data_IF_836031681632
#
_entry.id   IF_836031681632
#
_cell.length_a   1.000
_cell.length_b   1.000
_cell.length_c   1.000
_cell.angle_alpha   90.00
_cell.angle_beta   90.00
_cell.angle_gamma   90.00
#
_symmetry.space_group_name_H-M   'P 1'
#
loop_
_entity.id
_entity.type
_entity.pdbx_description
1 polymer ?
#
# COMPACT_ATOMS: atom_id res chain seq x y z
N UNK A 1 13.60 -8.96 27.47
CA UNK A 1 13.33 -8.60 25.80
C UNK A 1 11.97 -9.22 25.19
N UNK A 2 11.09 -8.59 25.20
CA UNK A 2 10.16 -8.90 24.12
C UNK A 2 10.41 -8.50 22.76
N UNK A 3 11.10 -9.32 22.21
CA UNK A 3 11.49 -8.58 20.57
C UNK A 3 10.07 -9.26 19.85
N UNK A 4 9.09 -8.72 19.68
CA UNK A 4 8.05 -8.75 18.71
C UNK A 4 8.53 -8.10 17.23
N UNK A 5 7.54 -7.80 16.51
CA UNK A 5 7.83 -7.11 14.97
C UNK A 5 7.77 -5.36 15.46
N UNK A 6 7.23 -5.12 16.52
CA UNK A 6 7.30 -3.67 16.83
C UNK A 6 8.75 -3.74 17.84
N UNK A 7 9.56 -4.17 18.39
CA UNK A 7 10.67 -3.96 18.92
C UNK A 7 11.61 -3.33 17.90
N UNK A 8 11.15 -4.46 16.77
CA UNK A 8 12.16 -4.52 15.14
C UNK A 8 11.78 -3.27 14.62
N UNK A 9 10.81 -2.86 14.50
CA UNK A 9 10.34 -1.60 13.72
C UNK A 9 11.06 0.16 14.86
N UNK A 10 10.55 0.16 15.73
CA UNK A 10 11.48 0.76 16.62
C UNK A 10 12.98 1.08 16.65
N UNK A 11 13.68 -0.10 16.41
CA UNK A 11 14.88 -0.36 16.41
C UNK A 11 15.30 0.32 14.51
N UNK A 12 14.83 -0.11 13.79
CA UNK A 12 15.13 0.15 12.25
C UNK A 12 14.52 1.42 12.21
N UNK A 13 13.50 2.24 12.97
CA UNK A 13 13.36 3.73 12.61
C UNK A 13 14.14 4.28 13.40
N UNK A 14 14.84 4.09 14.84
CA UNK A 14 16.27 4.61 15.65
C UNK A 14 17.20 4.99 14.55
N UNK A 15 17.65 3.65 14.14
CA UNK A 15 18.91 3.65 13.25
C UNK A 15 18.85 4.60 11.98
N UNK A 16 17.32 4.66 11.17
CA UNK A 16 17.59 5.40 10.01
C UNK A 16 17.23 7.14 10.85
N UNK A 17 16.92 7.28 12.15
CA UNK A 17 16.79 8.79 12.17
C UNK A 17 18.33 8.94 12.66
N UNK A 18 19.22 7.96 13.29
CA UNK A 18 20.89 8.19 13.46
C UNK A 18 21.26 8.35 12.15
N UNK A 19 21.31 7.91 11.11
CA UNK A 19 21.37 8.04 9.73
C UNK A 19 20.97 9.48 9.16
N UNK A 20 20.60 10.19 9.72
CA UNK A 20 19.65 11.48 9.25
C UNK A 20 18.16 11.33 8.83
N UNK A 21 17.80 10.43 8.79
CA UNK A 21 16.01 10.07 8.28
C UNK A 21 15.40 11.20 9.11
N UNK A 22 14.39 11.53 8.42
CA UNK A 22 13.55 12.92 8.61
C UNK A 22 12.14 11.84 8.44
N UNK A 23 11.09 11.85 9.97
CA UNK A 23 9.93 11.25 10.12
C UNK A 23 8.65 12.80 9.99
N UNK A 24 7.89 12.44 8.76
CA UNK A 24 6.58 13.59 9.12
C UNK A 24 5.86 12.41 9.76
N UNK A 25 5.23 12.10 10.56
CA UNK A 25 3.51 11.51 10.48
C UNK A 25 2.06 12.31 10.32
N UNK A 26 1.45 11.99 9.99
CA UNK A 26 -0.17 12.53 9.68
C UNK A 26 0.18 13.38 8.47
N UNK A 27 0.95 13.05 7.44
CA UNK A 27 1.33 13.40 6.17
C UNK A 27 1.19 12.67 4.85
N UNK A 28 -0.62 12.84 4.70
CA UNK A 28 -0.96 11.85 3.85
C UNK A 28 -0.56 12.27 1.89
N UNK A 29 0.54 11.01 1.48
CA UNK A 29 0.72 11.79 0.02
C UNK A 29 -0.20 11.97 -1.02
N UNK A 30 -0.51 12.59 -1.49
CA UNK A 30 -1.29 12.90 -2.54
C UNK A 30 -1.07 12.69 -4.13
N UNK A 31 0.12 13.18 -4.37
CA UNK A 31 0.64 13.57 -5.78
C UNK A 31 2.38 12.96 -6.01
N UNK A 32 2.49 12.21 -6.55
CA UNK A 32 4.12 12.56 -7.55
C UNK A 32 4.20 13.70 -8.45
N UNK A 33 5.36 14.43 -8.20
CA UNK A 33 5.89 15.61 -9.17
C UNK A 33 6.88 15.28 -9.99
N UNK A 34 6.81 15.27 -11.24
CA UNK A 34 8.00 14.82 -12.20
C UNK A 34 8.32 16.32 -12.81
N UNK A 35 10.03 16.08 -12.70
CA UNK A 35 11.08 17.20 -13.37
C UNK A 35 10.92 17.95 -14.23
N UNK A 36 10.30 17.27 -15.06
CA UNK A 36 10.31 18.25 -16.47
C UNK A 36 8.66 18.97 -16.80
N UNK A 37 8.70 19.69 -17.80
CA UNK A 37 7.41 20.00 -18.32
C UNK A 37 6.55 19.42 -18.93
N UNK A 38 4.86 18.94 -19.03
CA UNK A 38 4.25 18.54 -19.44
C UNK A 38 4.16 16.78 -18.34
N UNK A 39 4.50 16.77 -17.50
CA UNK A 39 4.58 15.72 -16.53
C UNK A 39 5.89 14.79 -17.13
N UNK A 40 6.41 14.92 -17.42
CA UNK A 40 7.70 13.99 -18.06
C UNK A 40 8.65 13.77 -17.42
N UNK A 41 9.72 13.01 -17.77
CA UNK A 41 11.51 12.74 -16.88
C UNK A 41 10.78 12.49 -15.51
N UNK A 42 11.78 12.54 -14.66
CA UNK A 42 12.09 11.61 -13.17
C UNK A 42 10.69 12.14 -12.31
N UNK A 43 10.52 11.75 -11.60
CA UNK A 43 9.89 12.00 -10.22
C UNK A 43 10.95 12.64 -9.02
N UNK A 44 10.57 14.15 -8.77
CA UNK A 44 11.28 14.75 -8.31
C UNK A 44 10.51 15.52 -6.90
N UNK A 45 9.26 15.17 -6.86
CA UNK A 45 9.24 15.29 -5.53
C UNK A 45 7.80 14.49 -4.94
N UNK A 46 7.33 14.61 -3.86
CA UNK A 46 6.03 14.18 -3.26
C UNK A 46 4.78 15.22 -2.99
N UNK A 47 3.60 15.91 -3.13
CA UNK A 47 2.96 16.70 -2.67
C UNK A 47 2.19 15.89 -1.58
N UNK A 48 2.48 16.02 -0.19
CA UNK A 48 1.62 15.67 0.81
C UNK A 48 0.97 16.33 1.33
N UNK A 49 -0.65 15.76 1.84
CA UNK A 49 -1.18 17.03 2.74
C UNK A 49 -1.51 16.33 4.25
N UNK A 50 -1.42 17.38 4.80
CA UNK A 50 -1.33 17.62 6.35
C UNK A 50 -2.98 17.15 7.12
N UNK A 51 -2.84 17.45 8.38
CA UNK A 51 -3.70 17.10 9.08
C UNK A 51 -4.78 18.01 9.51
N UNK A 52 -4.23 18.81 8.66
CA UNK A 52 -5.15 21.01 8.89
C UNK A 52 -5.62 21.18 7.02
N UNK A 53 -5.16 19.88 6.15
CA UNK A 53 -5.40 20.13 4.76
C UNK A 53 -4.87 20.92 4.12
N UNK A 54 -3.49 21.38 4.78
CA UNK A 54 -2.37 22.23 4.08
C UNK A 54 -1.81 20.99 3.02
N UNK A 55 -1.28 21.59 1.57
CA UNK A 55 -0.17 21.10 0.70
C UNK A 55 1.39 21.16 1.36
N UNK A 56 1.93 20.27 1.56
CA UNK A 56 3.18 20.36 1.20
C UNK A 56 4.10 19.51 0.53
N UNK A 57 5.12 20.40 0.09
CA UNK A 57 6.12 19.87 -1.59
C UNK A 57 7.17 19.12 -0.91
N UNK A 58 7.74 17.60 -0.56
CA UNK A 58 8.64 16.95 -0.47
C UNK A 58 9.70 17.45 -1.55
N UNK A 59 10.75 17.51 -1.85
CA UNK A 59 11.56 17.45 -3.03
C UNK A 59 12.70 16.35 -2.59
N UNK A 60 12.83 15.49 -3.68
CA UNK A 60 13.75 14.04 -3.70
C UNK A 60 14.62 14.42 -4.55
N UNK A 61 15.95 14.48 -4.03
CA UNK A 61 16.89 14.51 -5.24
C UNK A 61 17.48 13.61 -5.64
N UNK A 62 17.36 12.33 -5.40
CA UNK A 62 17.65 10.57 -5.90
C UNK A 62 16.31 10.16 -6.26
N UNK A 63 15.36 10.46 -5.55
CA UNK A 63 14.02 9.63 -6.02
C UNK A 63 13.11 9.35 -5.35
N UNK A 64 11.96 8.65 -5.33
CA UNK A 64 11.10 8.80 -4.65
C UNK A 64 10.56 7.09 -4.34
N UNK A 65 10.80 6.54 -3.14
CA UNK A 65 10.13 5.34 -3.11
C UNK A 65 8.58 5.24 -2.41
N UNK A 66 7.66 4.55 -2.79
CA UNK A 66 6.80 4.05 -2.54
C UNK A 66 6.35 2.85 -1.45
N UNK A 67 6.20 3.17 -0.73
CA UNK A 67 5.86 1.49 0.04
C UNK A 67 4.36 2.19 1.23
N UNK A 68 3.28 2.16 0.24
CA UNK A 68 2.11 2.84 0.65
C UNK A 68 1.37 1.83 1.21
N UNK A 69 1.70 0.33 1.22
CA UNK A 69 0.54 -0.98 1.01
C UNK A 69 0.01 -1.13 -0.12
N UNK A 70 -1.02 -1.88 0.42
CA UNK A 70 -1.90 -2.22 -0.74
C UNK A 70 -3.52 -1.44 -1.17
N UNK A 71 -3.95 -2.14 -2.01
CA UNK A 71 -5.36 -1.38 -2.23
C UNK A 71 -6.73 -2.24 -1.52
N UNK A 72 -6.44 -3.02 -0.66
CA UNK A 72 -7.85 -3.97 -0.06
C UNK A 72 -8.91 -3.39 0.45
N UNK A 73 -8.58 -1.82 0.53
CA UNK A 73 -9.54 -1.37 1.53
C UNK A 73 -10.28 -0.74 0.11
N UNK A 74 -9.79 -0.47 -0.82
CA UNK A 74 -10.53 0.40 -1.79
C UNK A 74 -11.32 -0.56 -2.62
N UNK A 75 -12.70 -0.84 -2.68
CA UNK A 75 -13.76 -1.72 -3.20
C UNK A 75 -13.66 -1.35 -4.92
N UNK A 76 -13.78 -0.25 -5.44
CA UNK A 76 -13.51 0.41 -6.63
C UNK A 76 -12.17 -0.30 -7.48
N UNK A 77 -11.41 -0.38 -6.58
CA UNK A 77 -9.92 -0.30 -6.91
C UNK A 77 -9.69 -2.38 -7.58
N UNK A 78 -10.42 -2.92 -6.10
CA UNK A 78 -10.97 -4.34 -6.00
C UNK A 78 -11.93 -5.12 -6.86
N UNK A 79 -12.70 -4.42 -7.08
CA UNK A 79 -13.55 -4.57 -8.77
C UNK A 79 -12.69 -4.69 -10.15
N UNK A 80 -11.70 -3.52 -10.27
CA UNK A 80 -11.25 -3.25 -11.36
C UNK A 80 -9.65 -4.37 -11.25
N UNK A 81 -9.12 -4.71 -10.04
CA UNK A 81 -7.73 -5.44 -10.27
C UNK A 81 -7.37 -6.81 -9.95
N UNK A 82 -9.23 -7.12 -8.97
CA UNK A 82 -8.94 -8.47 -9.09
C UNK A 82 -10.12 -8.52 -8.43
N UNK A 83 -11.16 -8.98 -9.68
CA UNK A 83 -12.29 -8.94 -9.84
C UNK A 83 -13.15 -10.36 -8.77
N UNK A 84 -12.30 -11.65 -9.18
CA UNK A 84 -12.34 -12.88 -8.45
C UNK A 84 -12.95 -12.80 -6.80
N UNK A 85 -11.93 -11.96 -6.28
CA UNK A 85 -12.36 -11.47 -4.38
C UNK A 85 -13.04 -9.79 -4.14
N UNK A 86 -13.79 -9.22 -5.33
CA UNK A 86 -14.17 -8.04 -4.84
C UNK A 86 -15.56 -8.57 -3.75
N UNK A 87 -16.07 -9.34 -4.37
CA UNK A 87 -17.61 -9.92 -3.85
C UNK A 87 -16.76 -10.16 -1.92
N UNK A 88 -15.94 -11.02 -1.68
CA UNK A 88 -15.49 -11.58 -0.74
C UNK A 88 -14.59 -10.38 0.17
N UNK A 89 -14.12 -9.50 -0.33
CA UNK A 89 -13.48 -8.10 0.50
C UNK A 89 -14.80 -7.27 1.01
N UNK A 90 -15.80 -7.33 -0.42
CA UNK A 90 -17.57 -6.70 0.78
C UNK A 90 -18.06 -6.76 1.83
N UNK A 91 -17.59 -8.80 1.74
CA UNK A 91 -18.41 -8.96 3.01
C UNK A 91 -17.59 -9.13 4.19
N UNK A 92 -16.62 -9.02 4.22
CA UNK A 92 -15.28 -9.62 4.75
C UNK A 92 -14.55 -8.82 5.02
N UNK A 93 -14.10 -9.06 6.55
CA UNK A 93 -12.63 -7.97 6.93
C UNK A 93 -11.54 -8.95 6.03
N UNK A 94 -11.02 -8.05 5.45
CA UNK A 94 -10.12 -8.44 4.29
C UNK A 94 -8.89 -7.79 5.58
N UNK A 95 -7.59 -8.87 5.23
CA UNK A 95 -6.96 -8.34 5.96
C UNK A 95 -5.84 -7.27 5.89
N UNK A 96 -6.37 -6.09 5.44
CA UNK A 96 -5.74 -4.99 4.90
C UNK A 96 -5.79 -3.80 5.95
N UNK A 97 -5.27 -2.84 6.38
CA UNK A 97 -5.29 -1.72 6.85
C UNK A 97 -6.33 -0.65 6.20
N UNK A 98 -7.26 0.10 7.32
CA UNK A 98 -8.09 0.51 6.67
C UNK A 98 -7.49 2.16 5.78
N UNK A 99 -6.61 2.28 6.34
CA UNK A 99 -5.46 3.18 5.36
C UNK A 99 -5.29 2.76 3.83
N UNK A 100 -5.15 1.23 3.51
CA UNK A 100 -4.65 0.86 2.27
C UNK A 100 -5.84 1.03 1.43
N UNK A 101 -5.73 2.33 0.84
CA UNK A 101 -6.72 2.57 -0.31
C UNK A 101 -6.16 2.69 -1.70
N UNK A 102 -4.82 1.98 -1.89
CA UNK A 102 -4.20 2.51 -3.27
C UNK A 102 -3.58 3.52 -3.16
N UNK A 103 -3.43 4.25 -2.63
CA UNK A 103 -2.67 5.81 -3.32
C UNK A 103 -1.47 5.55 -4.08
N UNK A 104 -0.75 4.84 -3.45
CA UNK A 104 0.78 4.52 -4.02
C UNK A 104 0.42 4.14 -5.45
N UNK A 105 -0.43 3.51 -5.39
CA UNK A 105 -0.16 2.98 -7.03
C UNK A 105 -1.05 3.26 -7.82
N UNK A 106 -2.25 4.93 -7.45
CA UNK A 106 -2.41 5.51 -8.20
C UNK A 106 -1.65 6.29 -8.38
N UNK A 107 -0.73 7.20 -7.28
CA UNK A 107 0.20 8.25 -7.67
C UNK A 107 1.28 7.59 -8.57
N UNK A 108 1.79 6.48 -8.77
CA UNK A 108 2.34 5.85 -9.77
C UNK A 108 2.10 5.61 -11.06
N UNK A 109 1.07 5.46 -11.59
CA UNK A 109 0.25 5.21 -12.69
C UNK A 109 0.05 6.60 -12.95
N UNK A 110 -0.56 7.68 -12.38
CA UNK A 110 -0.58 9.17 -12.95
C UNK A 110 0.90 9.66 -13.21
N UNK A 111 1.88 9.09 -12.60
CA UNK A 111 3.18 9.51 -13.48
C UNK A 111 3.73 8.49 -14.60
N UNK A 112 3.23 7.68 -15.17
CA UNK A 112 3.32 6.85 -16.24
C UNK A 112 3.76 5.61 -15.56
N UNK A 113 3.49 4.99 -14.54
CA UNK A 113 3.81 4.07 -14.41
C UNK A 113 2.27 2.82 -14.77
N UNK A 114 3.07 1.31 -14.79
CA UNK A 114 1.84 0.46 -15.09
C UNK A 114 1.67 -0.61 -14.17
N UNK A 115 0.59 -0.32 -13.87
CA UNK A 115 0.14 -1.86 -13.19
C UNK A 115 0.48 -3.09 -14.12
N UNK A 116 0.01 -4.13 -13.32
CA UNK A 116 0.47 -5.33 -13.91
C UNK A 116 -0.70 -5.78 -14.20
N UNK A 117 -0.62 -7.34 -15.06
CA UNK A 117 -2.12 -7.10 -16.14
C UNK A 117 -3.02 -8.03 -15.25
N UNK A 118 -4.41 -7.32 -15.18
CA UNK A 118 -5.29 -7.88 -14.59
C UNK A 118 -5.94 -9.43 -15.25
N UNK A 119 -6.39 -10.20 -14.46
CA UNK A 119 -6.53 -9.89 -12.73
C UNK A 119 -5.55 -10.20 -11.84
N UNK A 120 -5.43 -9.14 -10.78
CA UNK A 120 -4.05 -9.56 -10.28
C UNK A 120 -4.02 -11.05 -9.14
N UNK A 121 -3.19 -11.86 -8.62
CA UNK A 121 -3.93 -12.66 -8.16
C UNK A 121 -4.05 -12.04 -6.16
N UNK A 122 -5.05 -12.69 -5.96
CA UNK A 122 -4.92 -12.36 -4.02
C UNK A 122 -3.99 -13.41 -3.45
N UNK A 123 -3.24 -12.75 -2.52
CA UNK A 123 -2.41 -13.49 -1.94
C UNK A 123 -3.18 -13.46 -0.04
N UNK A 124 -3.33 -14.60 -0.09
CA UNK A 124 -4.11 -15.06 1.38
C UNK A 124 -2.92 -15.57 2.61
N UNK A 125 -2.98 -14.65 3.58
CA UNK A 125 -2.09 -15.35 4.56
C UNK A 125 -2.99 -16.34 5.44
N UNK A 126 -2.76 -17.78 4.95
CA UNK A 126 -3.66 -18.60 5.89
C UNK A 126 -2.92 -19.10 7.22
N UNK A 127 -3.85 -18.00 8.43
CA UNK A 127 -3.21 -19.05 9.54
C UNK A 127 -3.91 -19.70 10.36
N UNK A 128 -3.51 -20.69 11.19
CA UNK A 128 -4.05 -21.78 12.02
C UNK A 128 -4.80 -21.08 12.41
N UNK A 129 -6.37 -21.32 12.09
CA UNK A 129 -7.52 -20.67 13.06
C UNK A 129 -8.62 -19.70 12.11
N UNK A 130 -7.70 -19.06 11.03
CA UNK A 130 -8.29 -18.45 9.95
C UNK A 130 -9.09 -19.07 9.10
N UNK A 131 -9.78 -20.09 9.68
CA UNK A 131 -10.73 -20.99 8.46
C UNK A 131 -12.25 -20.67 8.07
N UNK A 132 -12.41 -19.47 8.74
CA UNK A 132 -13.57 -18.38 8.67
C UNK A 132 -13.36 -17.36 7.56
N UNK A 133 -12.41 -17.07 7.69
CA UNK A 133 -11.73 -15.79 6.58
C UNK A 133 -12.28 -16.43 4.91
N UNK A 134 -12.34 -17.36 4.60
CA UNK A 134 -12.25 -17.70 2.97
C UNK A 134 -12.42 -18.93 2.96
N UNK A 135 -14.17 -19.35 3.52
CA UNK A 135 -14.38 -20.33 2.96
C UNK A 135 -14.86 -21.47 1.81
N UNK A 136 -14.43 -20.80 0.69
CA UNK A 136 -14.24 -21.41 -0.78
C UNK A 136 -13.03 -21.74 -1.12
N UNK A 137 -11.88 -21.01 -0.61
CA UNK A 137 -10.48 -21.51 -1.16
C UNK A 137 -9.99 -22.64 -0.53
N UNK A 138 -10.29 -23.02 1.02
CA UNK A 138 -9.93 -24.38 1.23
C UNK A 138 -10.95 -25.33 0.81
N UNK A 139 -10.56 -26.42 0.11
CA UNK A 139 -11.21 -27.38 0.11
C UNK A 139 -11.88 -28.39 1.42
N UNK A 140 -12.45 -29.46 1.30
CA UNK A 140 -12.96 -30.29 2.39
C UNK A 140 -11.36 -30.73 3.36
N UNK A 141 -10.68 -30.80 2.80
CA UNK A 141 -9.89 -31.39 3.20
C UNK A 141 -8.63 -30.25 3.52
N UNK A 142 -9.00 -29.11 4.04
CA UNK A 142 -7.91 -27.95 3.72
C UNK A 142 -6.97 -27.78 2.88
N UNK A 143 -7.20 -28.44 1.89
CA UNK A 143 -6.03 -28.00 0.60
C UNK A 143 -6.39 -26.70 -0.17
N UNK A 144 -5.46 -25.98 -0.46
CA UNK A 144 -5.93 -24.19 -1.27
C UNK A 144 -6.09 -25.44 -3.10
N UNK A 145 -7.65 -25.29 -3.05
CA UNK A 145 -7.60 -24.95 -5.00
C UNK A 145 -7.35 -24.06 -5.51
N UNK A 146 -6.70 -24.29 -6.34
CA UNK A 146 -6.31 -22.99 -7.92
C UNK A 146 -7.13 -23.13 -8.83
#
# INVERSE_FOLDING_TARGET
MNGGMPGAIDLLAQASIDLGAEFFFNMRGRQLVRGADNNTGRVTAVIAEDADGNYVKFNANKGVVLATGDYGHNYDLMQAWCPMYADMARDRNVYSATSNQGDGHLMGMWVGGMMQAIPHPHMAHGTPGDQGAYPGLLGENKELHY
#
